data_IF_084733136554
#
_entry.id   IF_084733136554
#
_cell.length_a   1.000
_cell.length_b   1.000
_cell.length_c   1.000
_cell.angle_alpha   90.00
_cell.angle_beta   90.00
_cell.angle_gamma   90.00
#
_symmetry.space_group_name_H-M   'P 1'
#
loop_
_entity.id
_entity.type
_entity.pdbx_description
1 polymer ?
#
# COMPACT_ATOMS: atom_id res chain seq x y z
N UNK A 1 -1.63 -26.79 43.64
CA UNK A 1 -2.56 -25.92 42.82
C UNK A 1 -2.12 -25.64 41.48
N UNK A 2 -1.75 -26.38 40.38
CA UNK A 2 -0.57 -26.12 39.29
C UNK A 2 -1.06 -25.19 38.58
N UNK A 3 -0.36 -23.65 38.68
CA UNK A 3 -0.57 -22.78 37.66
C UNK A 3 -0.66 -23.19 36.13
N UNK A 4 -1.57 -23.20 35.72
CA UNK A 4 -1.91 -23.82 33.95
C UNK A 4 -1.00 -22.75 33.24
N UNK A 5 0.26 -22.08 33.39
CA UNK A 5 0.43 -20.94 32.09
C UNK A 5 -0.21 -21.38 31.23
N UNK A 6 -1.18 -20.12 30.41
CA UNK A 6 -1.49 -19.98 29.48
C UNK A 6 -0.74 -20.38 28.35
N UNK A 7 -0.96 -21.09 27.31
CA UNK A 7 -0.05 -20.60 26.17
C UNK A 7 -0.51 -19.68 25.73
N UNK A 8 0.95 -18.87 25.36
CA UNK A 8 1.04 -17.58 24.19
C UNK A 8 0.18 -17.63 23.08
N UNK A 9 -1.13 -17.13 23.08
CA UNK A 9 -1.78 -16.80 22.01
C UNK A 9 -1.13 -16.62 20.73
N UNK A 10 -1.59 -17.29 19.59
CA UNK A 10 -0.17 -16.89 18.60
C UNK A 10 -0.42 -15.33 18.10
N UNK A 11 1.15 -14.62 18.28
CA UNK A 11 1.40 -13.53 17.73
C UNK A 11 1.06 -13.45 16.01
N UNK A 12 -0.14 -12.86 16.22
CA UNK A 12 -0.35 -12.46 14.60
C UNK A 12 0.58 -11.29 13.91
N UNK A 13 1.32 -11.15 12.52
CA UNK A 13 1.65 -9.90 12.33
C UNK A 13 0.97 -8.55 13.07
N UNK A 14 1.70 -8.20 13.90
CA UNK A 14 0.80 -6.53 13.89
C UNK A 14 1.77 -5.55 13.11
N UNK A 15 1.03 -5.42 12.49
CA UNK A 15 1.24 -3.77 11.76
C UNK A 15 1.46 -2.64 12.56
N UNK A 16 2.18 -2.10 12.24
CA UNK A 16 2.70 -0.42 13.11
C UNK A 16 1.73 0.70 13.11
N UNK A 17 1.17 0.38 14.44
CA UNK A 17 0.17 1.59 14.55
C UNK A 17 0.37 2.86 15.25
N UNK A 18 -0.34 4.01 15.00
CA UNK A 18 0.39 5.57 14.73
C UNK A 18 -0.67 6.34 14.71
N UNK A 19 -1.15 6.96 15.46
CA UNK A 19 -2.31 8.41 15.06
C UNK A 19 -1.73 8.86 13.58
N UNK A 20 -2.79 9.42 12.92
CA UNK A 20 -2.50 10.45 12.06
C UNK A 20 -1.58 11.73 12.00
N UNK A 21 -0.10 12.20 11.14
CA UNK A 21 0.80 12.83 11.56
C UNK A 21 1.72 12.35 12.10
N UNK A 22 1.51 11.26 13.34
CA UNK A 22 2.64 10.88 14.16
C UNK A 22 3.75 10.34 13.30
N UNK A 23 4.64 10.46 13.21
CA UNK A 23 6.15 10.22 13.03
C UNK A 23 6.27 8.95 13.61
N UNK A 24 7.04 7.80 12.68
CA UNK A 24 7.62 6.56 12.87
C UNK A 24 8.97 7.26 13.23
N UNK A 25 9.40 6.18 14.40
CA UNK A 25 10.61 6.73 15.51
C UNK A 25 11.43 5.17 15.10
N UNK A 26 12.62 5.53 14.98
CA UNK A 26 13.62 4.16 15.09
C UNK A 26 13.14 2.96 15.97
N UNK A 27 12.98 2.87 16.90
CA UNK A 27 11.78 2.44 17.75
C UNK A 27 11.09 1.56 16.85
N UNK A 28 10.00 2.15 16.39
CA UNK A 28 8.41 1.70 15.45
C UNK A 28 9.08 0.67 14.57
N UNK A 29 9.91 0.77 14.20
CA UNK A 29 10.84 0.45 12.42
C UNK A 29 11.93 -0.37 13.18
N UNK A 30 12.44 -0.46 14.31
CA UNK A 30 13.26 -0.75 14.40
C UNK A 30 14.85 -0.52 13.49
N UNK A 31 14.85 0.45 13.63
CA UNK A 31 15.82 0.70 12.69
C UNK A 31 17.36 0.04 12.55
N UNK A 32 17.85 -0.04 14.62
CA UNK A 32 19.25 -0.78 14.84
C UNK A 32 19.17 -2.26 13.56
N UNK A 33 18.21 -3.03 13.98
CA UNK A 33 17.78 -4.24 13.41
C UNK A 33 18.04 -4.34 11.15
N UNK A 34 17.13 -3.02 11.16
CA UNK A 34 17.49 -2.51 9.66
C UNK A 34 18.66 -2.38 9.47
N UNK A 35 19.46 -1.75 9.92
CA UNK A 35 20.71 -0.87 9.93
C UNK A 35 21.67 -2.61 10.12
N UNK A 36 22.10 -3.06 10.68
CA UNK A 36 22.77 -4.62 10.67
C UNK A 36 22.32 -5.31 9.61
N UNK A 37 21.23 -5.06 8.97
CA UNK A 37 20.57 -6.28 8.01
C UNK A 37 21.28 -5.49 6.69
N UNK A 38 21.32 -4.32 6.63
CA UNK A 38 21.51 -3.63 4.57
C UNK A 38 22.96 -3.03 4.91
N UNK A 39 23.78 -3.07 6.14
CA UNK A 39 24.98 -2.23 5.95
C UNK A 39 25.99 -3.71 5.76
N UNK A 40 25.28 -4.94 6.25
CA UNK A 40 26.24 -6.25 6.22
C UNK A 40 26.68 -6.34 5.00
N UNK A 41 27.96 -6.29 4.23
CA UNK A 41 28.39 -6.43 3.16
C UNK A 41 29.07 -7.84 2.74
N UNK A 42 28.47 -8.80 3.52
CA UNK A 42 29.34 -10.12 3.46
C UNK A 42 28.65 -10.85 1.61
N UNK A 43 29.10 -11.32 0.54
CA UNK A 43 28.19 -11.47 -0.61
C UNK A 43 28.57 -13.26 -0.56
N UNK A 44 27.70 -13.48 -0.28
CA UNK A 44 26.54 -14.57 0.06
C UNK A 44 25.80 -15.00 -0.67
N UNK A 45 25.30 -14.26 -1.57
CA UNK A 45 24.07 -14.36 -1.74
C UNK A 45 24.47 -14.78 -3.79
N UNK A 46 23.16 -15.10 -4.25
CA UNK A 46 23.18 -15.84 -6.00
C UNK A 46 22.20 -14.77 -6.25
N UNK A 47 22.91 -14.01 -7.10
CA UNK A 47 21.61 -12.63 -8.03
C UNK A 47 21.57 -13.16 -9.08
N UNK A 48 20.35 -13.92 -9.34
CA UNK A 48 19.87 -14.02 -10.63
C UNK A 48 19.67 -12.80 -11.65
N UNK A 49 19.70 -11.56 -11.42
CA UNK A 49 20.50 -10.49 -12.63
C UNK A 49 21.32 -10.27 -13.10
N UNK A 50 22.80 -10.50 -12.07
CA UNK A 50 23.77 -10.75 -12.76
C UNK A 50 24.75 -11.47 -12.16
N UNK A 51 25.38 -12.22 -13.74
CA UNK A 51 26.23 -13.08 -13.68
C UNK A 51 27.37 -12.91 -12.83
N UNK A 52 27.83 -14.62 -12.36
CA UNK A 52 28.91 -14.93 -11.69
C UNK A 52 29.22 -14.12 -10.57
N UNK A 53 28.60 -13.58 -9.71
CA UNK A 53 29.26 -12.64 -8.55
C UNK A 53 28.30 -13.10 -7.56
N UNK A 54 28.81 -13.46 -6.65
CA UNK A 54 27.63 -13.39 -5.35
C UNK A 54 27.58 -11.99 -5.02
N UNK A 55 26.78 -11.71 -4.05
CA UNK A 55 26.59 -10.45 -4.04
C UNK A 55 25.53 -10.16 -2.19
N UNK A 56 25.73 -9.09 -1.98
CA UNK A 56 25.46 -8.66 -0.36
C UNK A 56 24.22 -8.73 -0.08
N UNK A 57 23.33 -8.85 0.73
CA UNK A 57 22.00 -9.05 0.95
C UNK A 57 21.02 -7.70 0.07
N UNK A 58 22.05 -6.30 0.83
CA UNK A 58 21.20 -5.11 0.50
C UNK A 58 21.43 -4.77 -0.84
N UNK A 59 22.28 -5.94 -1.81
CA UNK A 59 22.10 -5.57 -3.75
C UNK A 59 21.10 -6.61 -3.92
N UNK A 60 21.44 -7.74 -3.37
CA UNK A 60 20.60 -8.75 -3.58
C UNK A 60 18.77 -8.21 -3.51
N UNK A 61 18.74 -7.25 -2.26
CA UNK A 61 17.24 -6.99 -2.42
C UNK A 61 17.41 -5.53 -3.37
N UNK A 62 18.23 -4.65 -3.50
CA UNK A 62 17.77 -3.59 -3.91
C UNK A 62 17.53 -4.18 -5.70
N UNK A 63 18.26 -5.07 -5.91
CA UNK A 63 18.04 -5.43 -7.64
C UNK A 63 17.08 -6.09 -7.45
N UNK A 64 16.29 -6.83 -6.67
CA UNK A 64 14.72 -7.40 -6.96
C UNK A 64 13.86 -6.34 -7.03
N UNK A 65 13.95 -5.07 -6.19
CA UNK A 65 12.94 -3.84 -6.70
C UNK A 65 13.11 -3.24 -8.17
N UNK A 66 14.33 -3.25 -8.43
CA UNK A 66 14.79 -2.69 -9.62
C UNK A 66 14.46 -3.25 -11.05
N UNK A 67 14.39 -4.64 -10.42
CA UNK A 67 13.99 -5.28 -11.88
C UNK A 67 12.52 -6.40 -11.65
N UNK A 68 12.04 -5.30 -10.62
CA UNK A 68 10.34 -5.39 -10.70
C UNK A 68 9.55 -4.76 -12.17
N UNK A 69 8.85 -5.12 -12.73
CA UNK A 69 8.04 -4.74 -14.15
C UNK A 69 7.12 -3.76 -12.79
N UNK A 70 6.73 -3.87 -11.92
CA UNK A 70 5.90 -2.93 -11.35
C UNK A 70 6.73 -1.82 -10.76
N UNK A 71 7.74 -1.59 -10.57
CA UNK A 71 8.91 -0.38 -10.20
C UNK A 71 8.70 0.81 -10.83
N UNK A 72 8.27 2.34 -10.51
CA UNK A 72 8.27 2.74 -11.82
C UNK A 72 9.59 3.55 -12.36
N UNK A 73 9.58 4.05 -13.70
CA UNK A 73 11.25 4.66 -14.04
C UNK A 73 11.86 5.75 -13.24
N UNK A 74 10.74 6.40 -12.37
CA UNK A 74 10.99 7.54 -11.82
C UNK A 74 11.28 6.43 -10.76
N UNK A 75 10.91 5.92 -9.88
CA UNK A 75 11.42 5.25 -8.91
C UNK A 75 13.10 4.57 -8.94
N UNK A 76 13.68 3.79 -10.13
CA UNK A 76 14.29 2.86 -11.01
C UNK A 76 15.24 4.07 -10.90
N UNK A 77 15.59 5.29 -11.95
CA UNK A 77 16.47 6.47 -11.87
C UNK A 77 17.24 6.83 -10.52
N UNK A 78 15.79 7.19 -9.71
CA UNK A 78 16.37 7.72 -8.21
C UNK A 78 16.92 6.90 -7.47
N UNK A 79 16.38 5.10 -7.46
CA UNK A 79 17.40 4.50 -6.47
C UNK A 79 18.85 4.45 -7.59
N UNK A 80 18.93 4.37 -8.37
CA UNK A 80 20.41 4.34 -9.35
C UNK A 80 21.10 5.21 -8.94
N UNK A 81 20.61 6.51 -8.86
CA UNK A 81 21.28 8.07 -8.82
C UNK A 81 21.60 8.08 -7.29
N UNK A 82 20.61 7.66 -6.57
CA UNK A 82 20.93 7.77 -4.91
C UNK A 82 21.05 6.68 -3.95
N UNK A 83 22.34 6.15 -3.64
CA UNK A 83 22.31 4.68 -2.87
C UNK A 83 22.17 4.57 -1.61
N UNK A 84 21.64 6.05 -0.72
CA UNK A 84 21.20 6.39 0.18
C UNK A 84 19.92 6.36 0.10
N UNK A 85 18.94 6.77 -0.61
CA UNK A 85 17.74 6.57 -0.87
C UNK A 85 17.33 5.29 -1.49
N UNK A 86 18.02 4.38 -2.42
CA UNK A 86 17.78 3.26 -2.69
C UNK A 86 17.78 2.29 -1.07
N UNK A 87 19.21 2.40 -0.49
CA UNK A 87 18.70 1.69 0.81
C UNK A 87 17.86 1.98 2.18
N UNK A 88 17.27 3.76 1.96
CA UNK A 88 16.28 3.73 2.92
C UNK A 88 15.14 3.15 2.17
N UNK A 89 14.48 3.11 0.87
CA UNK A 89 13.54 2.48 0.37
C UNK A 89 13.45 0.67 0.66
N UNK A 90 14.96 0.10 0.19
CA UNK A 90 14.81 -0.66 0.71
C UNK A 90 14.44 -1.76 1.85
N UNK A 91 15.11 -0.43 3.06
CA UNK A 91 14.63 -0.90 4.34
C UNK A 91 12.82 -0.27 4.69
N UNK A 92 11.96 0.37 3.77
CA UNK A 92 10.97 0.51 4.34
C UNK A 92 10.15 -0.74 3.28
N UNK A 93 10.93 -1.31 2.24
CA UNK A 93 10.30 -2.02 1.46
C UNK A 93 10.14 -3.52 2.23
N UNK A 94 11.15 -3.77 3.37
CA UNK A 94 11.46 -5.11 4.07
C UNK A 94 10.21 -5.14 4.86
N UNK A 95 10.05 -3.80 5.83
CA UNK A 95 8.99 -3.48 6.59
C UNK A 95 7.75 -4.10 5.90
N UNK A 96 7.85 -3.43 4.83
CA UNK A 96 6.08 -3.92 4.30
C UNK A 96 6.12 -5.33 3.64
N UNK A 97 7.19 -6.07 3.27
CA UNK A 97 7.30 -7.40 2.81
C UNK A 97 6.75 -8.33 4.17
N UNK A 98 7.73 -7.93 5.04
CA UNK A 98 7.24 -8.58 6.47
C UNK A 98 5.69 -8.37 7.37
N UNK A 99 5.35 -7.59 6.61
CA UNK A 99 3.72 -7.36 7.00
C UNK A 99 3.92 -6.05 8.34
N UNK A 100 4.76 -5.56 8.15
CA UNK A 100 4.77 -4.05 9.63
C UNK A 100 4.56 -2.91 9.67
N UNK A 101 4.50 -2.46 7.85
CA UNK A 101 3.88 -1.66 7.40
C UNK A 101 2.66 -1.57 6.60
N UNK A 102 1.40 -0.92 7.24
CA UNK A 102 0.32 -1.32 5.98
C UNK A 102 0.24 -0.47 4.99
N UNK A 103 0.18 -1.14 3.59
CA UNK A 103 0.07 0.21 2.90
C UNK A 103 -0.87 1.23 2.48
N UNK A 104 -1.59 1.09 3.97
CA UNK A 104 -2.53 2.79 3.89
C UNK A 104 -1.86 3.28 4.16
N UNK A 105 -0.72 3.64 4.95
CA UNK A 105 0.16 4.55 5.54
C UNK A 105 0.77 4.91 4.11
N UNK A 106 0.72 6.46 4.64
CA UNK A 106 1.14 7.44 3.25
C UNK A 106 2.66 8.30 4.35
N UNK A 107 3.71 8.03 3.30
CA UNK A 107 4.74 9.09 3.95
C UNK A 107 4.95 10.31 3.06
N UNK A 108 4.55 10.70 2.36
CA UNK A 108 4.55 12.03 1.89
C UNK A 108 3.12 12.78 2.07
N UNK A 109 3.29 14.36 2.08
CA UNK A 109 2.14 15.01 3.19
C UNK A 109 1.42 15.29 2.39
N UNK A 110 1.65 15.52 0.79
CA UNK A 110 0.15 15.99 -0.21
C UNK A 110 -0.46 15.62 -0.50
N UNK A 111 -0.91 13.91 -0.28
CA UNK A 111 -2.42 13.11 -0.13
C UNK A 111 -2.96 12.93 1.18
N UNK A 112 -4.15 14.13 1.46
CA UNK A 112 -5.06 13.42 2.66
C UNK A 112 -5.86 12.83 1.57
N UNK A 113 -5.98 11.25 1.78
CA UNK A 113 -7.37 10.84 0.99
C UNK A 113 -8.17 9.85 2.38
N UNK A 114 -9.57 9.80 2.59
CA UNK A 114 -10.49 9.14 3.20
C UNK A 114 -9.77 8.00 4.04
N UNK A 115 -8.80 7.43 3.32
CA UNK A 115 -8.11 6.05 3.76
C UNK A 115 -7.18 5.62 4.23
N UNK A 116 -6.24 6.56 3.57
CA UNK A 116 -4.95 6.98 3.93
C UNK A 116 -3.83 8.14 5.00
N UNK A 117 -3.49 7.30 6.40
CA UNK A 117 -2.80 8.26 7.23
C UNK A 117 -1.60 8.35 7.23
N UNK A 118 -1.23 9.76 7.23
CA UNK A 118 0.45 10.22 6.98
C UNK A 118 1.35 10.06 8.23
N UNK A 119 2.58 9.31 8.08
CA UNK A 119 3.40 9.27 8.53
C UNK A 119 4.50 9.10 8.28
N UNK A 120 5.38 10.42 8.85
CA UNK A 120 6.96 10.14 8.43
C UNK A 120 7.65 9.54 8.87
N UNK A 121 8.87 8.68 7.86
CA UNK A 121 9.99 8.30 8.87
C UNK A 121 11.07 8.94 8.18
N UNK A 122 11.46 9.57 9.40
CA UNK A 122 12.60 10.56 9.33
C UNK A 122 13.91 9.67 9.37
N UNK A 123 14.18 8.81 9.93
CA UNK A 123 15.11 7.98 9.73
C UNK A 123 15.26 7.50 8.37
N UNK A 124 14.52 7.27 7.66
CA UNK A 124 14.56 6.87 6.35
C UNK A 124 14.35 8.32 5.08
N UNK A 125 13.60 9.26 5.63
CA UNK A 125 13.58 10.53 4.85
C UNK A 125 14.73 11.26 4.80
N UNK A 126 16.26 11.03 5.10
CA UNK A 126 17.17 12.21 5.26
C UNK A 126 17.55 12.60 3.80
N UNK A 127 16.79 11.80 2.66
CA UNK A 127 17.44 12.25 1.28
C UNK A 127 16.09 12.79 0.90
N UNK A 128 16.50 14.24 0.41
CA UNK A 128 15.44 15.05 -0.54
C UNK A 128 14.31 14.23 -1.26
N UNK A 129 14.91 12.60 -1.40
CA UNK A 129 13.70 12.28 -2.33
C UNK A 129 12.22 11.84 -1.46
N UNK A 130 10.81 12.29 -1.94
CA UNK A 130 9.97 11.97 -1.31
C UNK A 130 9.50 10.37 -1.95
N UNK A 131 8.85 9.69 -1.01
CA UNK A 131 8.38 8.47 -0.54
C UNK A 131 6.91 7.97 -1.37
N UNK A 132 6.99 8.88 -2.55
CA UNK A 132 5.78 8.77 -3.66
C UNK A 132 5.30 7.55 -4.11
N UNK A 133 6.57 6.23 -4.23
CA UNK A 133 6.16 5.15 -4.67
C UNK A 133 5.39 4.21 -3.74
N UNK A 134 5.57 4.72 -2.32
CA UNK A 134 5.54 3.66 -1.32
C UNK A 134 4.11 3.09 -1.05
N UNK A 135 3.02 3.60 -1.72
CA UNK A 135 1.59 2.90 -1.66
C UNK A 135 1.68 1.77 -2.87
N UNK A 136 2.71 1.69 -3.59
CA UNK A 136 3.02 0.66 -5.03
C UNK A 136 3.61 -0.77 -4.04
N UNK A 137 4.34 -0.19 -2.83
CA UNK A 137 5.74 -1.18 -2.76
C UNK A 137 4.71 -2.85 -2.70
N UNK A 138 3.93 -2.88 -2.12
CA UNK A 138 3.13 -4.55 -2.27
C UNK A 138 3.05 -5.21 -3.40
N UNK A 139 2.86 -3.98 -4.64
CA UNK A 139 2.95 -4.43 -5.93
C UNK A 139 3.99 -4.73 -6.84
N UNK A 140 5.06 -3.99 -6.16
CA UNK A 140 6.81 -3.83 -6.98
C UNK A 140 6.71 -5.69 -6.06
N UNK A 141 6.95 -5.39 -5.00
CA UNK A 141 7.50 -6.55 -4.23
C UNK A 141 6.72 -8.04 -4.73
N UNK A 142 5.46 -7.92 -4.82
CA UNK A 142 4.67 -9.21 -5.13
C UNK A 142 5.38 -9.61 -6.53
N UNK A 143 5.30 -8.59 -7.87
CA UNK A 143 5.70 -8.75 -9.04
C UNK A 143 7.58 -8.91 -9.22
N UNK A 144 8.12 -8.74 -8.17
CA UNK A 144 9.43 -9.41 -7.98
C UNK A 144 9.96 -10.67 -8.18
N UNK A 145 9.83 -11.85 -8.95
CA UNK A 145 9.30 -13.03 -8.95
C UNK A 145 10.81 -12.97 -10.00
N UNK A 146 11.22 -14.29 -9.98
CA UNK A 146 11.97 -15.01 -10.69
C UNK A 146 10.82 -15.58 -12.02
N UNK A 147 11.68 -15.09 -13.38
CA UNK A 147 11.57 -16.21 -14.24
C UNK A 147 10.83 -17.48 -14.55
N UNK A 148 10.83 -18.29 -13.85
CA UNK A 148 10.23 -19.33 -13.23
C UNK A 148 9.39 -19.66 -12.30
N UNK A 149 9.16 -18.67 -11.75
CA UNK A 149 8.11 -18.39 -10.62
C UNK A 149 6.85 -17.53 -11.01
N UNK A 150 7.09 -17.39 -11.67
CA UNK A 150 5.73 -16.22 -12.76
C UNK A 150 4.71 -17.45 -13.13
N UNK A 151 4.55 -18.31 -13.19
CA UNK A 151 3.61 -19.43 -13.76
C UNK A 151 3.46 -20.00 -11.97
N UNK A 152 4.26 -20.14 -11.47
CA UNK A 152 4.26 -20.88 -10.12
C UNK A 152 4.84 -20.97 -8.93
N UNK A 153 4.86 -19.95 -8.18
CA UNK A 153 5.87 -19.25 -6.84
C UNK A 153 5.67 -20.20 -5.87
N UNK A 154 6.93 -20.38 -5.34
CA UNK A 154 6.40 -21.65 -4.28
C UNK A 154 5.76 -20.54 -3.07
N UNK A 155 4.83 -21.36 -2.50
CA UNK A 155 3.87 -20.69 -1.21
C UNK A 155 4.38 -21.09 0.38
N UNK A 156 4.90 -22.06 0.59
CA UNK A 156 5.08 -22.79 1.28
C UNK A 156 6.74 -22.87 1.95
N UNK A 157 7.33 -22.87 3.13
CA UNK A 157 9.16 -23.06 3.16
C UNK A 157 9.71 -24.30 2.79
N UNK A 158 8.79 -25.64 2.68
CA UNK A 158 8.98 -27.18 2.01
C UNK A 158 9.03 -26.77 0.74
N UNK A 159 8.39 -26.09 0.19
CA UNK A 159 8.20 -25.98 -1.47
C UNK A 159 9.78 -25.15 -2.06
N UNK A 160 9.94 -24.17 -0.79
CA UNK A 160 11.52 -23.64 -0.82
C UNK A 160 12.21 -24.60 -0.52
N UNK A 161 12.49 -25.61 0.29
CA UNK A 161 13.14 -26.75 0.32
C UNK A 161 13.42 -27.70 -0.57
N UNK A 162 11.92 -27.77 -1.14
CA UNK A 162 12.53 -28.91 -1.91
C UNK A 162 13.13 -28.01 -3.14
N UNK A 163 12.73 -26.97 -3.98
CA UNK A 163 13.27 -26.10 -5.08
C UNK A 163 14.78 -26.00 -4.44
N UNK A 164 14.84 -25.87 -3.67
CA UNK A 164 17.03 -25.95 -3.12
C UNK A 164 17.10 -27.45 -3.48
N UNK A 165 16.76 -28.38 -2.75
CA UNK A 165 17.46 -29.34 -3.36
C UNK A 165 17.10 -30.35 -4.66
N UNK A 166 16.01 -29.86 -5.44
CA UNK A 166 16.48 -29.95 -7.09
C UNK A 166 17.53 -29.15 -7.60
N UNK A 167 18.15 -28.45 -6.91
CA UNK A 167 19.64 -27.69 -7.45
C UNK A 167 19.59 -26.35 -7.85
N UNK A 168 18.45 -25.58 -7.26
CA UNK A 168 17.94 -24.10 -7.81
C UNK A 168 18.61 -22.74 -7.20
N UNK A 169 19.42 -22.25 -7.77
CA UNK A 169 19.79 -20.99 -6.98
C UNK A 169 19.60 -20.25 -7.46
N UNK A 170 19.00 -18.83 -6.93
CA UNK A 170 18.75 -18.95 -5.66
C UNK A 170 16.79 -19.94 -5.93
N UNK A 171 16.85 -20.67 -4.21
CA UNK A 171 16.04 -21.14 -4.35
C UNK A 171 14.00 -21.03 -4.95
N UNK A 172 14.40 -19.31 -4.38
CA UNK A 172 13.16 -18.76 -4.80
C UNK A 172 13.60 -17.21 -5.05
N UNK A 173 12.94 -16.19 -5.22
CA UNK A 173 13.11 -14.80 -5.36
C UNK A 173 13.32 -14.14 -3.61
N UNK A 174 13.98 -13.34 -3.31
CA UNK A 174 14.45 -12.89 -1.67
C UNK A 174 13.28 -12.14 -1.17
N UNK A 175 12.54 -11.45 -2.26
CA UNK A 175 11.20 -10.88 -2.12
C UNK A 175 10.21 -11.84 -1.49
N UNK A 176 9.90 -12.91 -2.19
CA UNK A 176 9.01 -14.12 -1.95
C UNK A 176 9.35 -15.04 -0.80
N UNK A 177 10.60 -15.07 -0.53
CA UNK A 177 11.25 -16.38 0.80
C UNK A 177 10.74 -15.43 1.90
N UNK A 178 11.20 -14.20 2.22
CA UNK A 178 10.40 -13.25 3.15
C UNK A 178 8.68 -12.91 3.23
N UNK A 179 8.27 -12.91 2.36
CA UNK A 179 7.08 -13.33 2.27
C UNK A 179 6.05 -14.41 2.72
N UNK A 180 6.79 -15.66 2.35
CA UNK A 180 6.60 -16.73 2.57
C UNK A 180 6.80 -16.86 4.22
N UNK A 181 8.08 -16.71 4.32
CA UNK A 181 8.71 -17.12 6.12
C UNK A 181 7.94 -15.92 6.83
N UNK A 182 7.51 -14.77 6.66
CA UNK A 182 6.49 -13.97 7.33
C UNK A 182 5.27 -14.62 7.70
N UNK A 183 4.80 -15.32 6.39
CA UNK A 183 2.85 -16.11 6.38
C UNK A 183 3.31 -17.14 7.46
N UNK A 184 4.18 -17.91 7.05
CA UNK A 184 4.65 -19.16 7.98
C UNK A 184 5.37 -19.25 9.11
N UNK A 185 5.44 -17.67 9.81
CA UNK A 185 6.35 -17.62 10.69
C UNK A 185 6.25 -18.45 11.70
N UNK A 186 5.93 -19.34 11.70
CA UNK A 186 6.03 -20.62 13.11
C UNK A 186 6.92 -22.05 12.60
N UNK A 187 6.59 -21.69 10.85
CA UNK A 187 8.17 -22.94 10.65
C UNK A 187 9.64 -22.08 11.38
N UNK A 188 9.83 -21.12 11.36
CA UNK A 188 10.62 -21.00 11.77
C UNK A 188 11.08 -21.52 13.47
N UNK A 189 10.35 -22.01 14.04
CA UNK A 189 10.19 -23.05 15.24
C UNK A 189 10.23 -24.32 15.00
N UNK A 190 10.05 -24.65 13.94
CA UNK A 190 10.17 -26.08 13.46
C UNK A 190 11.74 -26.61 13.54
N UNK A 191 12.16 -25.66 12.89
CA UNK A 191 13.38 -26.07 12.43
C UNK A 191 14.32 -25.85 14.03
N UNK A 192 15.44 -26.85 14.11
CA UNK A 192 16.19 -27.70 15.20
C UNK A 192 16.48 -26.10 15.82
N UNK A 193 17.21 -24.85 14.65
CA UNK A 193 17.76 -24.10 15.50
C UNK A 193 17.55 -23.32 15.98
N UNK A 194 16.30 -22.97 16.24
CA UNK A 194 15.31 -21.65 16.98
C UNK A 194 14.44 -21.98 18.09
N UNK A 195 14.43 -22.59 18.94
CA UNK A 195 12.97 -23.80 19.09
C UNK A 195 12.02 -22.58 20.04
N UNK A 196 12.41 -21.03 20.00
CA UNK A 196 11.60 -20.60 21.00
C UNK A 196 11.48 -19.17 20.15
N UNK A 197 11.68 -19.03 18.98
CA UNK A 197 11.35 -17.93 18.42
C UNK A 197 10.55 -17.66 16.87
N UNK A 198 9.46 -17.02 16.42
CA UNK A 198 8.91 -17.44 15.12
C UNK A 198 9.67 -16.50 14.17
N UNK A 199 10.01 -16.43 13.18
CA UNK A 199 10.55 -15.61 12.12
C UNK A 199 10.44 -14.02 12.37
N UNK A 200 8.76 -13.67 12.96
CA UNK A 200 8.51 -12.47 13.27
C UNK A 200 9.03 -11.77 14.58
N UNK A 201 9.70 -12.32 15.02
CA UNK A 201 10.22 -12.26 16.68
C UNK A 201 11.08 -11.80 16.31
N UNK A 202 12.22 -11.82 14.91
CA UNK A 202 13.29 -11.00 14.84
C UNK A 202 12.90 -9.27 14.59
N UNK A 203 11.80 -9.46 14.05
CA UNK A 203 11.02 -8.00 14.25
C UNK A 203 10.31 -7.31 15.27
N UNK A 204 10.20 -8.12 16.16
CA UNK A 204 9.17 -7.89 17.27
C UNK A 204 9.91 -7.46 18.98
N UNK A 205 10.87 -8.99 18.94
CA UNK A 205 11.69 -8.39 20.56
C UNK A 205 12.36 -7.97 20.36
N UNK A 206 12.32 -7.13 21.25
CA UNK A 206 13.25 -5.84 21.65
C UNK A 206 14.19 -6.05 22.48
N UNK A 207 14.12 -7.95 23.41
CA UNK A 207 14.86 -8.21 24.85
C UNK A 207 15.80 -9.02 24.13
N UNK A 208 16.15 -8.87 22.60
CA UNK A 208 17.58 -9.66 21.68
C UNK A 208 17.74 -8.71 20.92
N UNK A 209 18.95 -8.63 21.00
CA UNK A 209 19.57 -7.33 20.56
C UNK A 209 19.78 -7.72 18.69
N UNK A 210 19.52 -6.24 18.28
CA UNK A 210 19.66 -5.98 17.06
C UNK A 210 20.15 -6.54 15.93
N UNK A 211 21.46 -6.55 16.35
CA UNK A 211 23.04 -7.32 16.12
C UNK A 211 22.56 -8.81 15.91
N UNK A 212 22.20 -9.38 16.60
CA UNK A 212 22.21 -10.90 16.92
C UNK A 212 20.88 -11.47 16.08
N UNK A 213 19.68 -10.11 16.12
CA UNK A 213 18.07 -10.54 14.96
C UNK A 213 18.56 -10.97 13.96
N UNK A 214 19.49 -9.36 13.74
CA UNK A 214 20.22 -9.11 11.86
C UNK A 214 21.05 -10.63 11.14
N UNK A 215 22.14 -11.03 12.07
CA UNK A 215 22.65 -12.17 11.88
C UNK A 215 21.80 -13.65 11.64
N UNK A 216 20.99 -13.57 12.36
CA UNK A 216 19.45 -15.07 12.06
C UNK A 216 19.22 -14.52 11.48
N UNK A 217 18.70 -13.21 10.75
CA UNK A 217 17.78 -13.21 9.65
C UNK A 217 18.68 -13.29 8.25
N UNK A 218 20.17 -12.99 7.88
CA UNK A 218 20.60 -13.37 7.39
C UNK A 218 20.99 -14.49 6.92
N UNK A 219 21.25 -15.58 8.09
CA UNK A 219 21.88 -16.59 8.22
C UNK A 219 20.28 -17.45 7.73
N UNK A 220 19.50 -16.93 7.88
CA UNK A 220 18.00 -17.62 7.52
C UNK A 220 17.89 -17.80 5.96
N UNK A 221 18.19 -16.41 5.57
CA UNK A 221 18.03 -15.89 4.06
C UNK A 221 18.91 -16.97 3.51
N UNK A 222 19.96 -16.95 3.55
CA UNK A 222 21.33 -17.76 3.17
C UNK A 222 20.97 -19.17 3.10
N UNK A 223 20.30 -19.77 4.30
CA UNK A 223 19.75 -21.20 4.29
C UNK A 223 18.55 -21.27 3.39
N UNK A 224 17.36 -20.73 3.33
CA UNK A 224 16.76 -21.10 2.70
C UNK A 224 17.04 -20.56 0.76
N UNK A 225 17.95 -19.76 0.43
CA UNK A 225 18.32 -19.34 -1.14
C UNK A 225 19.50 -20.23 -1.28
N UNK A 226 20.59 -20.50 -0.41
CA UNK A 226 21.87 -20.82 -1.08
C UNK A 226 22.48 -22.16 -0.72
N UNK A 227 21.42 -22.89 0.73
CA UNK A 227 22.06 -24.03 1.33
C UNK A 227 21.33 -25.43 0.32
N UNK A 228 21.99 -25.87 -0.67
CA UNK A 228 22.09 -27.36 -1.22
C UNK A 228 22.79 -28.35 -0.39
N UNK A 229 22.75 -29.71 -0.76
CA UNK A 229 23.40 -30.53 -0.43
C UNK A 229 25.02 -30.83 -0.35
N UNK A 230 25.41 -29.57 -0.90
CA UNK A 230 26.80 -28.80 -0.87
C UNK A 230 26.78 -28.68 1.03
N UNK A 231 28.00 -29.50 1.64
CA UNK A 231 28.62 -29.13 2.82
C UNK A 231 29.21 -28.00 3.42
N UNK A 232 28.36 -26.39 2.52
CA UNK A 232 29.16 -25.15 2.28
C UNK A 232 28.53 -25.12 3.62
N UNK A 233 29.37 -24.33 4.70
CA UNK A 233 29.20 -24.05 6.04
C UNK A 233 28.17 -22.37 5.54
N UNK A 234 27.40 -22.33 6.17
CA UNK A 234 26.65 -20.88 6.06
C UNK A 234 27.67 -19.59 6.56
N UNK A 235 27.79 -18.63 6.20
CA UNK A 235 28.67 -18.03 6.17
C UNK A 235 28.45 -16.27 7.54
N UNK A 236 27.39 -16.74 7.29
CA UNK A 236 26.68 -16.03 9.04
C UNK A 236 26.66 -16.88 10.15
N UNK A 237 27.22 -18.08 10.19
CA UNK A 237 27.20 -18.70 11.69
C UNK A 237 28.73 -18.60 11.93
N UNK A 238 28.50 -18.38 13.79
CA UNK A 238 29.34 -18.79 14.35
C UNK A 238 30.52 -19.70 13.59
N UNK A 239 32.05 -19.39 14.50
CA UNK A 239 32.92 -20.77 14.25
C UNK A 239 32.74 -21.66 15.17
N UNK A 240 31.77 -23.07 14.75
CA UNK A 240 31.70 -24.09 15.46
C UNK A 240 29.98 -23.99 15.89
N UNK A 241 29.30 -23.44 15.71
CA UNK A 241 27.90 -22.84 15.99
C UNK A 241 27.03 -23.38 14.40
N UNK A 242 26.03 -24.22 14.64
CA UNK A 242 24.97 -24.62 13.14
C UNK A 242 24.32 -23.68 13.17
N UNK A 243 23.95 -22.52 13.73
CA UNK A 243 23.17 -21.37 13.90
C UNK A 243 23.46 -20.05 14.92
N UNK A 244 23.27 -18.83 14.24
CA UNK A 244 23.57 -17.54 14.57
C UNK A 244 22.79 -17.42 16.43
N UNK A 245 23.79 -17.23 17.78
CA UNK A 245 22.86 -17.29 19.20
C UNK A 245 22.15 -16.28 19.21
N UNK A 246 21.00 -15.89 19.94
CA UNK A 246 20.65 -14.84 20.28
C UNK A 246 21.42 -14.10 21.46
N UNK A 247 21.58 -12.62 21.44
CA UNK A 247 21.69 -12.08 22.64
C UNK A 247 21.19 -11.47 23.45
N UNK A 248 20.92 -11.81 24.71
CA UNK A 248 19.68 -11.03 25.52
C UNK A 248 20.37 -10.01 25.96
N UNK A 249 19.69 -9.03 25.99
CA UNK A 249 19.83 -7.29 26.42
C UNK A 249 19.22 -7.10 27.90
N UNK A 250 20.11 -6.51 28.77
CA UNK A 250 19.39 -6.01 29.74
C UNK A 250 18.26 -5.00 29.75
N UNK A 251 17.53 -4.48 30.49
CA UNK A 251 16.61 -3.26 29.91
C UNK A 251 17.42 -1.94 29.56
N UNK A 252 18.49 -1.99 29.98
CA UNK A 252 19.27 -0.68 30.14
C UNK A 252 19.91 -0.30 28.79
N UNK A 253 20.21 -1.52 28.16
CA UNK A 253 20.81 -1.79 27.29
C UNK A 253 19.71 -1.62 25.72
N UNK A 254 18.43 -2.28 25.84
CA UNK A 254 17.30 -2.11 25.13
C UNK A 254 17.12 -1.23 24.98
N UNK A 255 17.25 -0.07 26.13
CA UNK A 255 16.80 1.28 25.87
C UNK A 255 17.77 2.10 24.90
N UNK A 256 18.94 1.66 24.55
CA UNK A 256 20.34 2.50 23.58
C UNK A 256 20.17 1.98 22.31
N UNK A 257 19.12 0.87 22.59
CA UNK A 257 18.94 0.49 20.80
C UNK A 257 17.80 1.32 20.24
N UNK A 258 17.89 1.59 18.99
CA UNK A 258 16.83 2.23 18.29
C UNK A 258 16.61 3.88 18.64
N UNK A 259 17.58 4.15 19.21
CA UNK A 259 17.58 5.55 19.73
C UNK A 259 17.64 6.80 18.35
N UNK A 260 16.36 7.67 18.56
CA UNK A 260 15.91 8.55 17.43
C UNK A 260 17.38 9.83 17.83
N UNK A 261 18.43 9.91 16.56
CA UNK A 261 19.45 10.98 17.06
C UNK A 261 18.92 12.65 17.01
N UNK A 262 19.59 13.62 17.13
CA UNK A 262 18.58 14.87 17.15
C UNK A 262 18.50 15.31 15.95
N UNK A 263 19.20 14.81 14.78
CA UNK A 263 19.14 15.46 13.36
C UNK A 263 17.57 14.40 12.91
N UNK A 264 17.31 13.43 13.41
CA UNK A 264 16.03 12.56 12.70
C UNK A 264 14.83 13.80 13.62
N UNK A 265 15.15 13.74 14.65
CA UNK A 265 14.36 14.68 16.07
C UNK A 265 13.69 16.08 14.39
N UNK A 266 14.78 16.75 13.95
CA UNK A 266 14.61 17.70 13.69
C UNK A 266 14.19 17.55 12.42
N UNK A 267 14.41 16.76 11.64
CA UNK A 267 13.59 16.09 10.29
C UNK A 267 12.13 15.65 11.15
N UNK A 268 12.06 15.32 11.68
CA UNK A 268 10.29 15.06 11.79
C UNK A 268 9.71 15.84 11.97
N UNK A 269 9.95 17.26 12.54
CA UNK A 269 9.78 18.66 12.97
C UNK A 269 9.47 19.22 12.47
N UNK A 270 9.91 19.23 11.05
CA UNK A 270 10.44 19.91 10.07
C UNK A 270 8.77 18.94 9.03
N UNK A 271 9.21 17.54 9.06
CA UNK A 271 7.51 17.10 8.19
C UNK A 271 6.49 17.36 8.85
N UNK A 272 6.22 17.21 10.03
CA UNK A 272 5.28 17.23 10.95
C UNK A 272 4.72 18.96 10.59
N UNK A 273 5.21 19.98 10.58
CA UNK A 273 4.99 21.48 10.71
C UNK A 273 4.60 21.37 8.75
N UNK A 274 5.55 20.99 7.69
CA UNK A 274 5.03 20.67 6.37
C UNK A 274 3.62 20.25 6.10
N UNK A 275 3.64 19.34 7.05
CA UNK A 275 2.44 18.39 6.68
C UNK A 275 0.73 19.64 7.33
N UNK A 276 1.51 19.99 8.37
CA UNK A 276 0.34 21.31 8.65
C UNK A 276 0.31 22.26 8.01
N UNK A 277 1.21 23.00 7.43
CA UNK A 277 1.03 23.75 6.26
C UNK A 277 -0.05 24.01 5.01
N UNK A 278 0.39 22.24 4.34
CA UNK A 278 -0.17 21.94 3.61
C UNK A 278 -1.78 21.16 3.68
N UNK A 279 -2.27 21.38 5.06
CA UNK A 279 -3.45 20.79 5.83
C UNK A 279 -4.54 22.02 5.57
N UNK A 280 -3.63 23.50 6.30
CA UNK A 280 -4.13 24.15 6.49
C UNK A 280 -4.94 25.36 5.36
N UNK A 281 -3.55 25.18 4.15
CA UNK A 281 -3.71 25.65 2.87
C UNK A 281 -4.73 25.06 2.28
N UNK A 282 -4.90 23.83 2.16
CA UNK A 282 -5.91 22.93 1.35
C UNK A 282 -7.35 23.05 2.05
N UNK A 283 -7.22 23.77 3.72
CA UNK A 283 -8.68 24.07 4.18
C UNK A 283 -9.16 25.29 3.63
N UNK A 284 -7.95 25.89 3.39
CA UNK A 284 -8.32 27.72 2.88
C UNK A 284 -9.20 27.46 1.52
N UNK A 285 -8.24 26.54 0.92
CA UNK A 285 -8.91 26.32 -1.07
C UNK A 285 -10.16 25.80 -1.13
N UNK A 286 -10.52 24.94 -0.03
CA UNK A 286 -12.08 24.26 0.19
C UNK A 286 -12.87 25.58 0.70
N UNK A 287 -12.99 26.33 1.77
CA UNK A 287 -13.29 26.82 1.94
C UNK A 287 -13.38 28.45 1.07
N UNK A 288 -12.76 29.18 0.05
CA UNK A 288 -12.77 29.56 -0.83
C UNK A 288 -13.68 28.90 -2.05
N UNK A 289 -13.69 27.71 -2.19
CA UNK A 289 -14.47 27.04 -3.32
C UNK A 289 -16.00 27.47 -2.97
N UNK A 290 -16.16 27.07 -1.40
CA UNK A 290 -17.33 27.06 -1.00
C UNK A 290 -17.91 28.14 -0.69
N UNK A 291 -17.23 29.19 -0.34
CA UNK A 291 -17.32 30.49 -0.45
C UNK A 291 -18.16 31.22 -2.14
N UNK A 292 -17.19 30.85 -2.80
CA UNK A 292 -17.75 31.03 -4.39
C UNK A 292 -18.54 30.37 -5.05
N UNK A 293 -18.51 29.17 -4.25
CA UNK A 293 -20.03 28.29 -4.90
C UNK A 293 -21.59 28.65 -4.19
N UNK A 294 -21.38 29.29 -3.02
CA UNK A 294 -22.40 29.77 -2.49
C UNK A 294 -22.43 31.16 -2.90
N UNK A 295 -21.62 32.18 -3.42
CA UNK A 295 -22.18 33.60 -4.16
C UNK A 295 -22.76 32.92 -5.44
N UNK A 296 -22.03 32.44 -6.22
CA UNK A 296 -23.06 31.95 -7.85
C UNK A 296 -24.59 30.85 -7.43
N UNK A 297 -24.51 30.45 -6.38
CA UNK A 297 -26.05 30.04 -5.84
C UNK A 297 -26.88 30.81 -5.78
N UNK A 298 -26.62 31.76 -4.56
CA UNK A 298 -27.19 33.41 -4.27
C UNK A 298 -27.53 33.94 -5.74
N UNK A 299 -26.54 34.33 -6.68
CA UNK A 299 -26.80 35.20 -8.01
C UNK A 299 -27.60 34.29 -8.44
N UNK A 300 -27.63 33.20 -8.98
CA UNK A 300 -28.91 32.13 -9.27
C UNK A 300 -30.43 32.32 -8.91
N UNK A 301 -30.57 32.57 -7.65
CA UNK A 301 -31.72 32.55 -7.04
C UNK A 301 -32.35 33.94 -7.32
N UNK A 302 -31.18 34.86 -6.96
CA UNK A 302 -31.80 36.70 -7.01
C UNK A 302 -31.99 36.35 -8.53
N UNK A 303 -31.51 35.47 -9.81
CA UNK A 303 -31.82 35.96 -10.88
C UNK A 303 -33.32 35.11 -11.21
N UNK A 304 -33.70 33.81 -11.04
CA UNK A 304 -34.53 32.95 -11.05
C UNK A 304 -35.86 34.01 -10.07
N UNK A 305 -35.52 34.05 -9.29
CA UNK A 305 -36.53 35.26 -8.71
C UNK A 305 -36.73 36.61 -8.97
N UNK A 306 -36.19 36.86 -10.25
CA UNK A 306 -36.61 38.04 -11.07
C UNK A 306 -37.35 38.09 -12.68
N UNK A 307 -38.00 36.61 -12.54
CA UNK A 307 -38.64 36.69 -13.92
C UNK A 307 -39.94 36.36 -14.22
N UNK A 308 -40.59 36.21 -12.72
CA UNK A 308 -42.11 36.39 -12.67
C UNK A 308 -42.49 37.59 -11.76
N UNK A 309 -42.75 39.02 -12.95
CA UNK A 309 -43.83 40.17 -12.52
C UNK A 309 -43.21 41.16 -13.60
N UNK A 310 -43.66 40.78 -14.57
CA UNK A 310 -43.60 42.21 -15.32
C UNK A 310 -45.58 43.48 -15.14
N UNK A 311 -44.62 44.38 -14.76
CA UNK A 311 -45.33 45.77 -15.25
C UNK A 311 -44.59 46.91 -14.63
N UNK A 312 -43.61 47.34 -15.64
CA UNK A 312 -43.62 48.92 -15.77
C UNK A 312 -43.39 49.64 -14.77
N UNK A 313 -41.96 50.12 -15.24
CA UNK A 313 -41.09 52.15 -15.10
C UNK A 313 -40.68 52.15 -13.74
N UNK A 314 -39.15 52.01 -14.27
CA UNK A 314 -38.04 52.86 -13.81
C UNK A 314 -37.21 52.52 -14.55
N UNK A 315 -36.95 53.04 -15.94
CA UNK A 315 -35.60 52.17 -16.58
C UNK A 315 -33.58 53.49 -16.62
N UNK A 316 -34.53 54.46 -15.36
CA UNK A 316 -32.95 55.18 -15.17
C UNK A 316 -31.50 54.86 -14.52
N UNK A 317 -32.16 54.47 -13.30
CA UNK A 317 -31.64 53.89 -12.02
C UNK A 317 -30.41 52.52 -11.83
N UNK A 318 -30.66 51.54 -12.49
CA UNK A 318 -30.09 50.36 -12.45
C UNK A 318 -29.37 50.06 -13.43
N UNK A 319 -28.83 50.90 -14.57
CA UNK A 319 -27.68 51.26 -15.55
C UNK A 319 -26.58 51.72 -14.79
N UNK A 320 -26.71 52.76 -13.85
CA UNK A 320 -25.79 53.09 -13.17
C UNK A 320 -24.88 52.47 -12.14
N UNK A 321 -25.89 51.39 -11.51
CA UNK A 321 -25.07 50.61 -10.54
C UNK A 321 -24.39 49.93 -11.23
N UNK A 322 -24.75 48.85 -12.23
CA UNK A 322 -24.41 47.71 -13.25
C UNK A 322 -23.06 48.38 -13.50
N UNK A 323 -22.95 49.87 -14.20
CA UNK A 323 -21.55 50.18 -14.64
C UNK A 323 -20.84 51.00 -13.42
N UNK A 324 -21.14 51.29 -12.55
CA UNK A 324 -20.37 51.21 -11.34
C UNK A 324 -19.55 50.22 -10.62
N UNK A 325 -20.98 49.03 -10.60
CA UNK A 325 -19.96 47.65 -10.43
C UNK A 325 -18.66 46.98 -11.65
N UNK A 326 -19.16 47.24 -12.91
CA UNK A 326 -18.29 46.87 -13.42
C UNK A 326 -16.81 47.50 -13.90
N UNK A 327 -16.91 49.06 -13.33
CA UNK A 327 -15.73 49.46 -13.37
C UNK A 327 -15.39 49.28 -12.07
N UNK A 328 -15.58 49.34 -10.91
CA UNK A 328 -15.34 48.82 -9.69
C UNK A 328 -14.48 47.53 -9.37
N UNK A 329 -14.69 46.43 -10.37
CA UNK A 329 -14.22 45.40 -10.73
C UNK A 329 -12.69 45.33 -11.23
N UNK A 330 -12.78 46.38 -12.65
CA UNK A 330 -12.10 46.81 -13.32
C UNK A 330 -10.72 47.47 -12.93
N UNK A 331 -11.13 48.24 -11.78
CA UNK A 331 -10.55 49.17 -10.98
C UNK A 331 -9.21 48.17 -9.88
N UNK A 332 -10.26 47.20 -9.34
CA UNK A 332 -9.11 46.28 -8.69
C UNK A 332 -8.83 45.29 -9.12
N UNK A 333 -8.64 44.47 -10.71
CA UNK A 333 -7.65 44.07 -11.36
C UNK A 333 -7.03 44.98 -11.52
N UNK A 334 -6.79 46.48 -12.14
CA UNK A 334 -5.87 46.78 -12.36
C UNK A 334 -5.03 47.30 -11.17
N UNK A 335 -5.46 47.52 -9.88
CA UNK A 335 -4.60 47.60 -8.83
C UNK A 335 -3.41 46.32 -8.75
N UNK A 336 -4.53 45.25 -8.42
CA UNK A 336 -3.29 44.43 -8.49
C UNK A 336 -2.67 43.39 -9.50
N UNK A 337 -2.76 44.07 -10.57
CA UNK A 337 -1.80 43.84 -11.43
C UNK A 337 -0.80 44.84 -11.13
N UNK A 338 -0.83 45.75 -10.82
CA UNK A 338 -0.07 47.20 -10.78
C UNK A 338 1.01 46.88 -9.70
N UNK A 339 0.06 46.14 -8.09
CA UNK A 339 1.08 45.71 -6.96
C UNK A 339 1.67 44.44 -7.35
N UNK A 340 1.21 43.42 -8.45
CA UNK A 340 2.07 42.57 -9.25
C UNK A 340 3.39 43.00 -9.46
N UNK A 341 3.39 44.39 -10.60
CA UNK A 341 4.19 44.61 -11.50
C UNK A 341 5.47 45.14 -10.66
N UNK A 342 5.13 45.92 -9.37
CA UNK A 342 5.76 46.99 -8.37
C UNK A 342 6.62 45.62 -7.63
N UNK A 343 5.96 44.86 -7.03
CA UNK A 343 6.70 43.55 -6.21
C UNK A 343 7.96 42.92 -7.22
N UNK A 344 7.46 43.00 -8.42
CA UNK A 344 8.13 42.23 -9.78
C UNK A 344 9.54 43.39 -9.61
N UNK A 345 9.29 44.73 -9.91
CA UNK A 345 10.61 45.42 -9.82
C UNK A 345 11.14 45.78 -8.94
N UNK A 346 10.68 45.41 -7.11
CA UNK A 346 11.14 45.75 -6.08
C UNK A 346 12.03 44.11 -6.20
N UNK A 347 11.22 42.81 -6.60
CA UNK A 347 12.73 41.81 -7.10
C UNK A 347 13.87 42.06 -7.68
N UNK A 348 13.48 42.70 -9.01
CA UNK A 348 14.16 42.95 -9.51
C UNK A 348 15.87 44.12 -9.39
N UNK A 349 14.85 45.04 -8.54
CA UNK A 349 16.52 45.76 -7.74
C UNK A 349 17.04 45.00 -6.62
N UNK A 350 16.57 44.17 -5.94
CA UNK A 350 17.39 43.56 -4.60
C UNK A 350 17.64 42.39 -5.34
N UNK A 351 18.39 41.89 -6.08
CA UNK A 351 19.24 42.03 -7.19
C UNK A 351 20.72 42.43 -6.58
N UNK A 352 21.97 41.74 -6.01
CA UNK A 352 23.02 42.22 -5.57
C UNK A 352 23.92 42.07 -7.23
N UNK A 353 24.65 43.25 -7.88
CA UNK A 353 25.37 42.81 -8.73
C UNK A 353 26.68 41.97 -8.26
N UNK A 354 27.05 40.50 -8.43
CA UNK A 354 28.46 40.22 -8.76
C UNK A 354 29.13 40.39 -9.88
N UNK A 355 30.09 41.00 -9.85
CA UNK A 355 31.81 40.74 -10.97
C UNK A 355 31.47 39.60 -12.11
N UNK A 356 32.02 40.55 -13.03
CA UNK A 356 33.26 39.68 -14.11
C UNK A 356 31.99 38.98 -14.93
N UNK A 357 32.91 39.26 -16.39
CA UNK A 357 34.00 39.88 -16.89
C UNK A 357 34.31 38.88 -18.30
N UNK A 358 34.27 39.42 -19.57
CA UNK A 358 34.82 39.15 -20.76
C UNK A 358 33.84 38.23 -21.63
N UNK A 359 33.45 38.43 -23.03
CA UNK A 359 33.85 39.39 -24.12
C UNK A 359 34.51 38.36 -24.66
N UNK A 360 34.06 37.94 -25.87
CA UNK A 360 34.65 37.65 -27.11
C UNK A 360 33.41 37.63 -28.26
N UNK A 361 33.16 38.66 -29.38
CA UNK A 361 32.88 37.90 -30.40
C UNK A 361 31.99 37.34 -31.54
N UNK A 362 31.23 37.77 -32.25
CA UNK A 362 30.42 37.12 -33.20
C UNK A 362 31.09 36.43 -34.26
N UNK A 363 30.55 35.30 -35.22
CA UNK A 363 30.50 35.80 -36.30
C UNK A 363 29.44 35.10 -37.09
N UNK A 364 28.94 35.54 -37.69
CA UNK A 364 27.61 35.69 -38.72
C UNK A 364 27.19 34.31 -39.20
N UNK A 365 25.67 33.96 -39.34
CA UNK A 365 25.40 33.24 -40.88
C UNK A 365 23.74 33.00 -40.35
N UNK A 366 22.65 33.61 -41.24
CA UNK A 366 22.04 33.64 -42.53
C UNK A 366 22.03 31.74 -42.95
N UNK A 367 20.68 31.48 -43.00
CA UNK A 367 19.29 31.82 -43.51
C UNK A 367 17.77 31.24 -43.39
N UNK A 368 16.83 31.79 -43.73
CA UNK A 368 15.65 30.96 -44.32
C UNK A 368 14.25 30.27 -43.40
N UNK A 369 13.66 31.27 -43.37
CA UNK A 369 12.05 31.12 -42.96
C UNK A 369 11.19 29.95 -44.30
N UNK A 370 10.39 28.84 -44.04
CA UNK A 370 9.22 28.77 -44.28
C UNK A 370 8.27 28.36 -43.77
N UNK A 371 7.13 29.02 -43.40
CA UNK A 371 5.64 28.99 -42.55
C UNK A 371 4.71 27.25 -43.01
N UNK A 372 4.29 27.41 -41.91
CA UNK A 372 2.71 26.21 -42.64
C UNK A 372 2.79 24.85 -41.89
N UNK A 373 1.44 24.34 -41.41
CA UNK A 373 0.04 24.80 -41.16
C UNK A 373 -0.47 23.49 -40.58
N UNK A 374 -1.22 23.82 -40.03
CA UNK A 374 -2.68 22.88 -39.15
C UNK A 374 -2.52 21.69 -39.54
N UNK A 375 -2.97 20.96 -38.55
CA UNK A 375 -4.11 19.61 -38.11
C UNK A 375 -4.00 18.33 -38.27
N UNK A 376 -4.98 17.52 -37.52
CA UNK A 376 -4.30 15.97 -37.06
C UNK A 376 -4.69 15.20 -37.80
N UNK A 377 -4.31 13.81 -37.62
CA UNK A 377 -4.28 12.88 -38.19
C UNK A 377 -5.32 11.65 -37.39
N UNK A 378 -6.48 11.31 -37.87
CA UNK A 378 -7.14 9.79 -37.09
C UNK A 378 -6.68 8.78 -36.93
N UNK A 379 -7.35 7.93 -36.04
CA UNK A 379 -7.42 6.28 -35.97
C UNK A 379 -7.99 5.91 -36.82
N UNK A 380 -6.94 4.46 -36.89
CA UNK A 380 -7.83 3.84 -38.12
C UNK A 380 -7.42 2.39 -37.55
N UNK A 381 -8.65 1.67 -37.21
CA UNK A 381 -8.95 0.37 -37.08
C UNK A 381 -8.77 -0.54 -38.32
N UNK A 382 -7.96 -1.49 -38.77
CA UNK A 382 -8.14 -2.68 -39.43
C UNK A 382 -8.06 -3.94 -38.88
N UNK A 383 -8.97 -4.70 -39.32
CA UNK A 383 -9.26 -6.18 -38.85
C UNK A 383 -8.77 -7.28 -39.79
N UNK A 384 -8.61 -8.49 -38.87
CA UNK A 384 -8.96 -9.81 -40.14
C UNK A 384 -7.63 -10.59 -40.23
N UNK A 385 -7.84 -12.02 -40.03
CA UNK A 385 -9.06 -12.80 -40.19
C UNK A 385 -8.83 -13.98 -39.67
N UNK A 386 -9.72 -14.46 -39.48
CA UNK A 386 -10.30 -16.10 -38.69
C UNK A 386 -9.80 -17.58 -39.82
N UNK A 387 -9.22 -18.37 -38.93
CA UNK A 387 -8.94 -19.50 -40.32
C UNK A 387 -9.52 -20.53 -39.08
N UNK A 388 -10.68 -21.70 -39.31
CA UNK A 388 -11.09 -22.90 -38.70
C UNK A 388 -10.71 -24.20 -39.20
N UNK A 389 -10.36 -25.00 -38.39
CA UNK A 389 -10.92 -26.85 -39.41
C UNK A 389 -11.09 -27.61 -37.96
N UNK A 390 -12.06 -28.30 -38.36
CA UNK A 390 -13.29 -29.06 -37.68
C UNK A 390 -12.27 -30.51 -38.53
N UNK A 391 -12.37 -31.22 -37.18
CA UNK A 391 -12.57 -33.01 -37.16
C UNK A 391 -11.40 -33.85 -36.70
N UNK A 392 -12.12 -35.18 -35.96
CA UNK A 392 -13.84 -35.55 -35.70
C UNK A 392 -12.96 -36.89 -34.63
N UNK A 393 -13.45 -37.13 -33.51
CA UNK A 393 -13.82 -38.60 -32.91
C UNK A 393 -12.67 -39.79 -33.06
N UNK A 394 -12.70 -40.60 -32.01
CA UNK A 394 -13.63 -42.00 -31.76
C UNK A 394 -12.90 -42.07 -29.80
N UNK A 395 -13.55 -42.51 -29.63
CA UNK A 395 -14.00 -43.69 -28.67
C UNK A 395 -13.87 -45.02 -28.69
N UNK A 396 -13.88 -46.32 -27.67
CA UNK A 396 -14.66 -45.78 -26.18
C UNK A 396 -13.85 -46.59 -25.47
N UNK A 397 -14.12 -46.59 -24.10
CA UNK A 397 -14.64 -47.93 -23.16
C UNK A 397 -14.23 -47.75 -21.62
N UNK A 398 -14.67 -47.80 -20.66
CA UNK A 398 -15.73 -48.79 -19.57
C UNK A 398 -16.07 -48.35 -18.17
N UNK A 399 -16.75 -48.75 -18.06
CA UNK A 399 -17.80 -48.68 -16.69
C UNK A 399 -16.99 -49.03 -15.14
N UNK A 400 -17.42 -48.83 -14.15
CA UNK A 400 -17.62 -49.48 -13.32
C UNK A 400 -18.06 -48.58 -12.13
N UNK A 401 -19.26 -49.49 -11.01
CA UNK A 401 -19.48 -49.23 -9.75
C UNK A 401 -19.75 -49.47 -8.99
N UNK A 402 -19.49 -48.56 -7.77
CA UNK A 402 -20.32 -49.17 -6.16
C UNK A 402 -19.75 -49.83 -5.46
N UNK A 403 -19.76 -49.67 -4.28
CA UNK A 403 -19.63 -49.91 -2.81
C UNK A 403 -19.83 -49.51 -1.86
N UNK A 404 -21.09 -49.23 -1.27
CA UNK A 404 -21.21 -48.90 0.20
C UNK A 404 -20.55 -49.86 1.12
N UNK A 405 -20.33 -49.11 2.26
CA UNK A 405 -20.23 -49.95 3.59
C UNK A 405 -20.44 -48.82 4.67
N UNK A 406 -21.70 -49.47 5.68
CA UNK A 406 -21.77 -49.01 6.95
C UNK A 406 -21.25 -49.22 7.97
N UNK A 407 -20.95 -48.43 9.05
CA UNK A 407 -20.41 -48.96 9.91
C UNK A 407 -21.07 -48.23 11.15
N UNK A 408 -21.16 -49.33 11.97
CA UNK A 408 -22.16 -49.21 13.47
C UNK A 408 -21.74 -48.42 14.41
N UNK A 409 -22.18 -47.57 15.28
CA UNK A 409 -21.46 -46.98 16.27
C UNK A 409 -22.93 -46.59 17.21
N UNK A 410 -23.03 -47.26 18.99
CA UNK A 410 -23.74 -47.10 19.75
C UNK A 410 -23.89 -46.46 20.61
N UNK A 411 -24.08 -45.49 20.27
CA UNK A 411 -24.78 -44.39 21.82
C UNK A 411 -26.35 -43.72 20.96
N UNK A 412 -27.12 -44.02 22.34
CA UNK A 412 -28.56 -43.17 21.74
C UNK A 412 -28.13 -41.78 22.16
N UNK A 413 -28.60 -40.81 21.00
CA UNK A 413 -28.87 -39.43 21.28
C UNK A 413 -30.24 -39.28 22.11
N UNK A 414 -30.28 -38.29 22.73
CA UNK A 414 -30.87 -37.60 23.68
C UNK A 414 -31.91 -36.55 23.02
N UNK A 415 -33.32 -36.48 22.65
CA UNK A 415 -33.68 -35.87 21.58
C UNK A 415 -34.19 -34.73 22.13
N UNK A 416 -33.46 -33.46 20.97
CA UNK A 416 -33.90 -31.96 21.24
C UNK A 416 -34.74 -31.67 20.45
N UNK A 417 -35.67 -32.01 20.14
CA UNK A 417 -36.97 -31.80 19.06
C UNK A 417 -37.96 -31.12 20.21
N UNK A 418 -38.32 -31.44 21.28
CA UNK A 418 -39.79 -31.14 21.48
C UNK A 418 -39.80 -29.57 22.02
N UNK A 419 -38.57 -29.00 22.13
CA UNK A 419 -38.34 -27.40 22.76
C UNK A 419 -38.90 -26.24 21.37
N UNK A 420 -38.41 -27.35 20.25
CA UNK A 420 -38.25 -25.77 18.93
C UNK A 420 -39.63 -25.63 18.23
N UNK A 421 -40.74 -26.75 18.42
CA UNK A 421 -41.88 -26.71 17.89
C UNK A 421 -42.39 -25.55 18.92
N UNK A 422 -42.76 -25.45 20.05
CA UNK A 422 -43.44 -24.69 20.27
C UNK A 422 -43.07 -23.17 19.93
N UNK A 423 -41.91 -22.62 19.88
CA UNK A 423 -41.24 -21.26 19.59
C UNK A 423 -41.85 -21.01 18.16
N UNK A 424 -41.99 -22.11 17.15
CA UNK A 424 -42.33 -21.69 15.95
C UNK A 424 -43.44 -21.37 15.66
N UNK A 425 -44.81 -22.10 16.53
CA UNK A 425 -45.86 -21.77 16.76
C UNK A 425 -46.56 -20.45 17.09
N UNK A 426 -45.51 -19.03 17.73
CA UNK A 426 -46.07 -18.22 18.09
C UNK A 426 -45.66 -17.09 17.14
N UNK A 427 -44.90 -17.73 15.95
CA UNK A 427 -44.79 -15.95 15.21
C UNK A 427 -45.35 -16.15 13.40
N UNK A 428 -46.19 -17.27 13.98
CA UNK A 428 -47.57 -17.20 12.67
C UNK A 428 -48.85 -16.15 12.86
N UNK A 429 -48.14 -14.98 12.90
CA UNK A 429 -48.98 -13.57 12.76
C UNK A 429 -48.69 -12.56 12.15
N UNK A 430 -49.50 -11.89 11.30
CA UNK A 430 -49.34 -11.27 10.03
C UNK A 430 -47.76 -11.03 9.23
N UNK A 431 -47.45 -11.53 8.29
CA UNK A 431 -47.00 -10.64 7.65
C UNK A 431 -47.57 -9.76 6.85
N UNK A 432 -45.68 -8.29 6.70
CA UNK A 432 -46.15 -7.03 6.19
C UNK A 432 -46.22 -7.46 4.83
N UNK A 433 -46.55 -6.59 3.66
CA UNK A 433 -46.48 -6.67 2.78
C UNK A 433 -45.44 -6.42 2.45
N UNK A 434 -44.61 -6.75 0.77
CA UNK A 434 -43.54 -6.60 0.19
C UNK A 434 -43.23 -5.07 -0.20
N UNK A 435 -42.21 -4.98 0.66
CA UNK A 435 -41.72 -3.22 0.31
C UNK A 435 -41.06 -3.52 -0.95
N UNK A 436 -40.37 -1.87 -1.61
CA UNK A 436 -39.77 -2.04 -2.49
C UNK A 436 -38.50 -1.72 -1.62
N UNK A 437 -37.26 -2.12 -2.83
CA UNK A 437 -35.92 -2.08 -2.02
C UNK A 437 -35.85 -0.70 -1.43
N UNK A 438 -35.95 0.85 -2.18
CA UNK A 438 -36.47 2.43 -1.53
C UNK A 438 -36.93 2.38 -0.49
N UNK A 439 -38.05 1.51 -0.06
CA UNK A 439 -38.64 1.79 0.97
C UNK A 439 -38.19 0.56 2.30
N UNK A 440 -37.26 -0.43 1.82
CA UNK A 440 -36.87 -1.00 2.71
C UNK A 440 -35.51 -0.57 3.31
N UNK A 441 -34.47 -0.02 2.76
CA UNK A 441 -33.76 0.36 2.61
C UNK A 441 -33.81 2.12 3.50
N UNK A 442 -34.81 3.03 3.64
CA UNK A 442 -35.42 3.80 4.20
C UNK A 442 -36.19 3.21 5.31
N UNK A 443 -36.37 2.10 5.86
CA UNK A 443 -37.05 1.12 6.88
C UNK A 443 -35.87 1.08 7.69
N UNK A 444 -34.70 0.25 7.26
CA UNK A 444 -33.48 0.21 7.43
C UNK A 444 -32.72 1.30 8.54
N UNK A 445 -32.23 2.75 7.77
CA UNK A 445 -31.81 3.58 8.18
C UNK A 445 -32.73 4.58 9.23
N UNK A 446 -34.45 3.89 9.32
CA UNK A 446 -35.16 4.25 10.40
C UNK A 446 -35.10 3.96 11.80
N UNK A 447 -35.22 2.15 11.66
CA UNK A 447 -35.17 1.39 12.43
C UNK A 447 -33.90 0.85 13.35
N UNK A 448 -32.74 0.70 12.71
CA UNK A 448 -31.97 0.91 13.14
C UNK A 448 -31.20 1.50 14.38
N UNK A 449 -31.09 1.18 15.31
CA UNK A 449 -30.42 1.75 16.49
C UNK A 449 -28.98 1.88 16.16
N UNK A 450 -28.22 3.55 15.80
CA UNK A 450 -26.83 3.40 15.60
C UNK A 450 -25.79 3.17 16.73
N UNK A 451 -26.48 2.80 17.79
CA UNK A 451 -25.60 2.72 19.01
C UNK A 451 -25.27 0.82 19.38
N UNK A 452 -25.98 0.15 18.12
CA UNK A 452 -25.99 -1.55 18.06
C UNK A 452 -24.52 -1.56 17.18
N UNK A 453 -23.77 -2.42 17.69
CA UNK A 453 -22.60 -2.82 17.29
C UNK A 453 -23.03 -3.89 15.73
N UNK A 454 -21.76 -3.82 15.00
CA UNK A 454 -22.60 -4.59 13.53
C UNK A 454 -22.48 -6.23 13.56
N UNK A 455 -21.48 -6.04 15.19
CA UNK A 455 -21.44 -7.59 15.03
C UNK A 455 -22.54 -8.67 15.41
N UNK A 456 -23.59 -7.94 16.18
CA UNK A 456 -24.96 -8.70 16.89
C UNK A 456 -26.17 -8.52 16.22
N UNK A 457 -26.26 -7.94 14.43
CA UNK A 457 -27.43 -8.12 13.70
C UNK A 457 -27.49 -9.41 13.14
N UNK A 458 -28.55 -10.03 13.92
CA UNK A 458 -29.38 -11.19 13.39
C UNK A 458 -29.56 -10.72 11.80
N UNK A 459 -29.10 -11.52 10.85
CA UNK A 459 -29.56 -11.42 9.84
C UNK A 459 -31.06 -11.63 9.56
N UNK A 460 -31.42 -10.50 8.15
CA UNK A 460 -32.90 -9.98 7.98
C UNK A 460 -33.51 -11.30 6.92
N UNK A 461 -33.94 -12.13 7.35
CA UNK A 461 -34.73 -13.09 6.35
C UNK A 461 -35.43 -12.39 4.85
N UNK A 462 -35.31 -11.31 4.93
CA UNK A 462 -36.12 -10.75 3.65
C UNK A 462 -34.23 -11.05 2.84
N UNK A 463 -32.94 -10.70 3.12
CA UNK A 463 -32.12 -10.67 2.41
C UNK A 463 -31.73 -12.24 1.81
N UNK A 464 -32.48 -12.97 2.56
CA UNK A 464 -32.43 -14.14 2.32
C UNK A 464 -33.10 -14.81 0.93
N UNK A 465 -34.32 -14.10 1.04
CA UNK A 465 -35.31 -14.03 0.07
C UNK A 465 -35.25 -13.73 -1.87
N UNK A 466 -34.32 -12.10 -1.76
CA UNK A 466 -33.64 -11.98 -2.46
C UNK A 466 -32.59 -12.65 -3.88
N UNK A 467 -31.69 -13.35 -2.60
CA UNK A 467 -30.93 -14.86 -2.61
C UNK A 467 -31.50 -15.65 -3.49
N UNK A 468 -32.74 -15.90 -3.02
CA UNK A 468 -33.17 -17.22 -3.75
C UNK A 468 -33.91 -16.87 -5.08
N UNK A 469 -34.41 -15.64 -5.47
CA UNK A 469 -35.09 -14.91 -7.15
C UNK A 469 -33.73 -15.50 -7.70
N UNK A 470 -32.41 -14.69 -7.14
CA UNK A 470 -31.83 -14.95 -8.36
C UNK A 470 -31.18 -16.22 -8.93
N UNK A 471 -31.10 -17.38 -7.94
CA UNK A 471 -30.53 -18.65 -8.27
C UNK A 471 -31.46 -19.45 -9.23
N UNK A 472 -32.89 -19.13 -9.66
CA UNK A 472 -33.75 -19.90 -10.61
C UNK A 472 -34.17 -19.33 -11.45
N UNK A 473 -33.23 -19.22 -12.69
CA UNK A 473 -33.67 -19.58 -14.14
C UNK A 473 -32.83 -20.82 -14.85
N UNK A 474 -34.27 -21.35 -15.04
CA UNK A 474 -33.91 -22.49 -15.89
C UNK A 474 -33.82 -21.81 -17.30
N UNK A 475 -33.31 -22.47 -18.16
CA UNK A 475 -33.52 -22.13 -19.66
C UNK A 475 -33.89 -23.26 -20.38
N UNK A 476 -35.43 -23.63 -20.32
CA UNK A 476 -35.69 -23.69 -21.70
C UNK A 476 -35.76 -24.22 -22.94
N UNK A 477 -34.90 -24.85 -23.76
CA UNK A 477 -34.41 -25.20 -24.99
C UNK A 477 -35.52 -26.12 -25.47
N UNK A 478 -36.29 -26.02 -25.94
CA UNK A 478 -36.88 -26.51 -27.29
C UNK A 478 -36.12 -26.26 -28.45
#
# INVERSE_FOLDING_TARGET
>A
MSSRRQSPTPRRVVPIKRADGEPLTRSDIQYDLLSTIFNDDTDAFTNPWKKSTLTSFKDLYIDAILNSPKATKALKDKMISSPLFATSFAMLSLLVNVGRINTTMSFFPEMKTAIRTYHPIPALQKTEGNLQDAPRIKHILKASLLAEEANASPITPQDIISRSNEGRRPSTSITNLLFVLASHSKYFKATEDYPQLDFLDLFLRTEASSASRGQAFLWTCWKFLEQHNDDKSNPFSEPGAAAPTFVLLSREQALLENVDPEEDKIIAEKLIASRSQIVINNSIKEAQKEAVRTADDLSRELQASTVDDKLKAHHHELSSTRIKAAQAAKDRKAMADKTRRERMREKARERPEESDGDGQEFVDRQSDLVTGDTRPRQVNYMSQPSSSHHHRSLSPGARSSTHHQRRYAPYKSHKHEDYVAAQLQRMRTALPPSMTMLQYAWHTIVATDPLVDSDEELGDDNTRLDYREFCFCPYDLT
#
